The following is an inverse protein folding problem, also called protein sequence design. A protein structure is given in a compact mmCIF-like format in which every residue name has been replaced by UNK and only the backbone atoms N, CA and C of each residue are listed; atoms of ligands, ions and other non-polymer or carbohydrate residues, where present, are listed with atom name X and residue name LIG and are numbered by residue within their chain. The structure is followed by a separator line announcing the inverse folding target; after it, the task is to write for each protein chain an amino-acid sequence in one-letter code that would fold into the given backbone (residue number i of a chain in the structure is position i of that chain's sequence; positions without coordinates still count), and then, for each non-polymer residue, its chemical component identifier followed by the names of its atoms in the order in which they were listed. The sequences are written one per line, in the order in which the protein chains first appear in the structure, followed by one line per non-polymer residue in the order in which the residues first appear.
data_IF_559259106677
#
_entry.id   IF_559259106677
#
_cell.length_a   1.000
_cell.length_b   1.000
_cell.length_c   1.000
_cell.angle_alpha   90.00
_cell.angle_beta   90.00
_cell.angle_gamma   90.00
#
_symmetry.space_group_name_H-M   'P 1'
#
loop_
_entity.id
_entity.type
_entity.pdbx_description
1 polymer ?
#
# COMPACT_ATOMS: atom_id res chain seq x y z
N UNK A 1 13.59 -26.95 -10.64
CA UNK A 1 12.75 -27.04 -11.70
C UNK A 1 11.71 -27.07 -12.32
N UNK A 2 11.41 -26.80 -13.49
CA UNK A 2 10.71 -26.49 -14.53
C UNK A 2 9.21 -27.60 -14.03
N UNK A 3 8.46 -27.09 -14.06
CA UNK A 3 7.19 -27.80 -14.16
C UNK A 3 7.09 -28.62 -15.51
N UNK A 4 6.42 -29.95 -14.72
CA UNK A 4 6.01 -30.71 -16.47
C UNK A 4 5.13 -29.94 -17.52
N UNK A 5 4.98 -30.02 -18.83
CA UNK A 5 4.28 -29.26 -19.91
C UNK A 5 2.89 -29.86 -20.05
N UNK A 6 2.55 -31.05 -18.93
CA UNK A 6 0.84 -31.91 -18.89
C UNK A 6 0.16 -30.82 -18.32
N UNK A 7 0.50 -29.95 -17.69
CA UNK A 7 -0.21 -29.10 -16.74
C UNK A 7 -0.19 -27.73 -16.90
N UNK A 8 0.81 -27.43 -18.08
CA UNK A 8 1.36 -25.68 -17.80
C UNK A 8 0.18 -25.29 -18.58
N UNK A 9 -0.85 -25.69 -19.69
CA UNK A 9 -1.99 -25.14 -20.01
C UNK A 9 -2.91 -24.81 -18.97
N UNK A 10 -3.40 -25.67 -18.85
CA UNK A 10 -5.03 -25.37 -17.60
C UNK A 10 -4.30 -24.42 -16.61
N UNK A 11 -2.75 -24.54 -15.98
CA UNK A 11 -2.37 -23.45 -15.11
C UNK A 11 -2.05 -22.06 -15.37
N UNK A 12 -2.06 -21.47 -16.68
CA UNK A 12 -1.92 -20.56 -17.74
C UNK A 12 -3.21 -20.25 -17.63
N UNK A 13 -4.66 -21.07 -17.61
CA UNK A 13 -5.90 -20.61 -17.94
C UNK A 13 -6.58 -19.92 -16.76
N UNK A 14 -6.17 -20.87 -15.65
CA UNK A 14 -6.57 -20.67 -13.91
C UNK A 14 -6.53 -19.65 -13.56
N UNK A 15 -5.23 -19.11 -14.35
CA UNK A 15 -4.74 -17.96 -13.21
C UNK A 15 -4.42 -16.29 -14.42
N UNK A 16 -4.30 -15.29 -13.61
CA UNK A 16 -4.08 -13.81 -14.07
C UNK A 16 -2.61 -13.84 -14.91
N UNK A 17 -2.38 -13.33 -15.81
CA UNK A 17 -1.60 -13.20 -16.28
C UNK A 17 -0.11 -12.59 -15.48
N UNK A 18 0.12 -11.87 -14.64
CA UNK A 18 0.72 -11.38 -13.62
C UNK A 18 0.88 -12.24 -12.58
N UNK A 19 0.62 -13.35 -12.47
CA UNK A 19 0.79 -14.28 -11.60
C UNK A 19 1.37 -15.20 -12.43
N UNK A 20 1.27 -15.77 -13.52
CA UNK A 20 1.93 -16.36 -14.11
C UNK A 20 3.37 -15.68 -14.39
N UNK A 21 3.53 -14.87 -14.78
CA UNK A 21 4.66 -13.84 -15.34
C UNK A 21 5.58 -14.09 -14.02
N UNK A 22 5.19 -13.89 -12.85
CA UNK A 22 6.29 -13.56 -11.50
C UNK A 22 6.62 -14.90 -11.11
N UNK A 23 5.97 -15.88 -11.84
CA UNK A 23 6.21 -17.87 -11.75
C UNK A 23 6.85 -18.21 -13.04
N UNK A 24 7.20 -17.31 -13.76
CA UNK A 24 8.31 -17.77 -15.49
C UNK A 24 9.75 -16.86 -15.16
N UNK A 25 10.37 -17.76 -15.51
CA UNK A 25 11.96 -17.66 -15.67
C UNK A 25 12.19 -18.22 -17.38
N UNK A 26 12.81 -16.89 -18.05
CA UNK A 26 13.07 -17.28 -19.47
C UNK A 26 12.31 -18.49 -20.24
N UNK A 27 10.98 -17.65 -19.94
CA UNK A 27 9.92 -18.48 -20.60
C UNK A 27 9.28 -19.75 -20.71
N UNK A 28 10.11 -20.26 -18.99
CA UNK A 28 9.51 -21.61 -18.46
C UNK A 28 8.88 -21.53 -16.95
N UNK A 29 7.74 -22.33 -16.91
CA UNK A 29 7.15 -21.93 -15.71
C UNK A 29 7.57 -22.89 -14.11
N UNK A 30 8.18 -22.36 -12.94
CA UNK A 30 8.70 -23.11 -12.23
C UNK A 30 8.33 -23.24 -11.13
N UNK A 31 7.21 -22.47 -11.15
CA UNK A 31 6.35 -22.76 -9.50
C UNK A 31 4.71 -22.40 -10.24
N UNK A 32 3.69 -23.03 -9.23
CA UNK A 32 1.93 -22.73 -9.39
C UNK A 32 2.28 -21.55 -8.70
N UNK A 33 1.23 -20.58 -9.54
CA UNK A 33 0.85 -19.54 -8.68
C UNK A 33 -0.23 -19.76 -7.59
N UNK A 34 0.48 -19.22 -6.18
CA UNK A 34 -0.97 -19.34 -5.10
C UNK A 34 -1.76 -18.27 -4.95
N UNK A 35 -1.93 -17.03 -5.09
CA UNK A 35 -2.23 -16.16 -5.17
C UNK A 35 -1.82 -15.08 -5.62
N UNK A 36 -3.25 -13.91 -6.29
CA UNK A 36 -2.33 -12.64 -6.73
C UNK A 36 -3.22 -11.94 -6.21
N UNK A 37 -2.76 -11.40 -4.63
CA UNK A 37 -3.50 -10.47 -3.82
C UNK A 37 -2.82 -9.79 -3.02
N UNK A 38 -1.53 -9.86 -3.27
CA UNK A 38 -0.42 -9.23 -1.98
C UNK A 38 -0.29 -7.70 -2.43
N UNK A 39 -1.35 -7.23 -2.73
CA UNK A 39 -1.80 -5.49 -2.93
C UNK A 39 -1.99 -5.07 -1.69
N UNK A 40 -2.17 -3.63 -1.20
CA UNK A 40 -2.06 -2.80 -0.46
C UNK A 40 -3.01 -1.59 -0.59
N UNK A 41 -4.11 -0.95 -0.10
CA UNK A 41 -4.90 -0.09 -0.09
C UNK A 41 -5.37 1.13 0.77
N UNK A 42 -6.07 2.04 0.57
CA UNK A 42 -7.04 2.74 1.49
C UNK A 42 -8.60 2.11 1.51
N UNK A 43 -8.44 1.63 2.99
CA UNK A 43 -9.71 1.08 3.34
C UNK A 43 -10.42 2.54 4.25
N UNK A 44 -11.27 2.92 3.83
CA UNK A 44 -12.02 4.23 4.49
C UNK A 44 -13.85 3.97 4.78
N UNK A 45 -14.21 4.56 6.08
CA UNK A 45 -15.54 4.63 6.42
C UNK A 45 -16.11 5.96 5.48
N UNK A 46 -16.73 5.78 4.33
CA UNK A 46 -17.68 6.55 3.49
C UNK A 46 -18.62 7.79 4.50
N UNK A 47 -19.27 7.63 5.57
CA UNK A 47 -19.74 7.30 6.14
C UNK A 47 -19.40 9.06 6.71
N UNK A 48 -17.98 8.79 7.16
CA UNK A 48 -17.53 9.86 7.76
C UNK A 48 -16.09 10.62 6.97
N UNK A 49 -15.79 10.07 5.84
CA UNK A 49 -14.30 10.23 4.92
C UNK A 49 -14.89 10.44 3.57
N UNK A 50 -15.41 11.41 2.94
CA UNK A 50 -15.64 11.83 1.51
C UNK A 50 -14.86 11.11 0.44
N UNK A 51 -15.10 10.75 -0.71
CA UNK A 51 -14.18 9.90 -1.68
C UNK A 51 -12.75 11.38 -1.95
N UNK A 52 -12.73 12.63 -2.14
CA UNK A 52 -12.70 14.10 -2.07
C UNK A 52 -11.70 13.76 -1.14
N UNK A 53 -11.92 14.08 0.63
CA UNK A 53 -10.94 13.38 1.24
C UNK A 53 -9.90 12.72 1.71
N UNK A 54 -10.53 11.47 0.60
CA UNK A 54 -9.97 9.75 0.84
C UNK A 54 -8.83 10.56 -0.04
N UNK A 55 -8.35 11.27 -1.03
CA UNK A 55 -7.63 11.75 -2.31
C UNK A 55 -6.12 11.91 -1.65
N UNK A 56 -5.79 12.43 -0.61
CA UNK A 56 -4.54 13.13 -0.43
C UNK A 56 -4.59 13.21 1.67
N UNK A 57 -3.09 12.89 2.16
CA UNK A 57 -3.02 12.83 3.51
C UNK A 57 -3.36 13.98 3.98
N UNK A 58 -3.46 15.13 4.04
CA UNK A 58 -4.12 15.80 4.26
C UNK A 58 -5.34 15.75 4.72
N UNK A 59 -5.97 15.81 3.88
CA UNK A 59 -7.31 15.96 4.24
C UNK A 59 -8.02 15.10 4.69
N UNK A 60 -7.65 13.64 4.70
CA UNK A 60 -8.04 12.49 5.33
C UNK A 60 -7.34 12.57 6.68
N UNK A 61 -6.21 12.80 6.77
CA UNK A 61 -6.06 13.56 8.65
C UNK A 61 -7.24 14.65 8.98
N UNK A 62 -7.45 15.47 8.38
CA UNK A 62 -8.43 16.44 8.63
C UNK A 62 -9.98 15.89 8.64
N UNK A 63 -10.07 15.17 8.14
CA UNK A 63 -11.71 14.58 8.10
C UNK A 63 -11.45 13.84 9.24
N UNK A 64 -11.10 12.74 9.24
CA UNK A 64 -10.63 11.72 10.61
C UNK A 64 -10.87 12.28 11.98
N UNK A 65 -9.85 13.52 11.89
CA UNK A 65 -9.58 14.56 12.90
C UNK A 65 -11.12 15.23 13.17
N UNK A 66 -11.94 15.59 12.66
CA UNK A 66 -13.34 16.13 12.56
C UNK A 66 -14.32 15.60 13.32
N UNK A 67 -14.02 14.53 12.65
CA UNK A 67 -14.77 13.07 13.35
C UNK A 67 -14.02 12.66 14.40
N UNK A 68 -13.54 12.70 15.62
CA UNK A 68 -12.68 12.44 16.42
C UNK A 68 -11.81 10.86 16.66
N UNK A 69 -11.43 10.70 14.79
CA UNK A 69 -11.28 9.41 14.38
C UNK A 69 -9.97 9.54 14.26
N UNK A 70 -8.99 8.49 14.04
CA UNK A 70 -7.71 8.20 13.26
C UNK A 70 -7.64 7.37 11.92
N UNK A 71 -6.45 7.86 11.44
CA UNK A 71 -5.73 6.95 10.33
C UNK A 71 -4.91 6.03 10.47
N UNK A 72 -4.92 4.89 10.00
CA UNK A 72 -4.04 3.81 10.69
C UNK A 72 -3.39 3.06 9.65
N UNK A 73 -1.76 3.35 9.88
CA UNK A 73 -0.65 2.48 8.79
C UNK A 73 0.43 1.80 9.54
N UNK A 74 0.92 0.94 9.14
CA UNK A 74 1.89 0.25 9.86
C UNK A 74 3.15 0.91 9.24
N UNK A 75 3.69 2.23 10.31
CA UNK A 75 4.82 3.01 9.09
C UNK A 75 6.31 2.30 9.89
N UNK A 76 6.16 1.40 10.32
CA UNK A 76 7.50 0.74 10.81
C UNK A 76 7.84 -0.33 9.89
N UNK A 77 7.33 -1.29 8.65
CA UNK A 77 7.36 -1.83 8.20
C UNK A 77 8.21 -1.53 6.89
N UNK A 78 9.05 -1.41 5.69
CA UNK A 78 9.36 -1.04 4.96
C UNK A 78 8.50 -1.13 3.41
N UNK A 79 7.33 -2.58 3.48
CA UNK A 79 6.46 -3.11 2.34
C UNK A 79 5.90 -1.67 2.38
N UNK A 80 5.43 -1.01 3.65
CA UNK A 80 4.15 0.11 3.53
C UNK A 80 4.88 0.97 3.13
N UNK A 81 6.22 1.77 3.28
CA UNK A 81 6.65 2.74 3.42
C UNK A 81 7.45 3.12 1.83
N UNK A 82 7.36 1.43 1.12
CA UNK A 82 8.13 1.98 0.13
C UNK A 82 6.98 2.76 -1.16
N UNK A 83 6.01 2.63 -0.98
CA UNK A 83 4.75 3.16 -1.16
C UNK A 83 4.83 5.31 -1.20
N UNK A 84 5.26 5.25 -0.52
CA UNK A 84 6.32 7.04 -0.27
C UNK A 84 7.23 7.60 -1.46
N UNK A 85 8.57 6.48 -1.13
CA UNK A 85 9.42 6.81 -2.55
C UNK A 85 8.50 6.37 -3.66
N UNK A 86 7.62 5.07 -4.10
CA UNK A 86 7.26 5.41 -5.41
C UNK A 86 6.86 6.48 -5.61
N UNK A 87 5.63 6.56 -4.43
CA UNK A 87 5.09 8.26 -4.93
C UNK A 87 5.76 8.98 -5.91
N UNK A 88 7.06 9.60 -5.07
CA UNK A 88 7.78 10.48 -5.27
C UNK A 88 8.52 10.25 -6.33
N UNK A 89 8.37 9.42 -7.23
CA UNK A 89 9.26 8.82 -8.62
C UNK A 89 10.41 8.41 -8.06
N UNK A 90 10.85 7.36 -7.57
CA UNK A 90 11.95 6.53 -6.75
C UNK A 90 11.48 5.47 -7.35
N UNK A 91 12.87 4.36 -8.14
CA UNK A 91 12.49 2.75 -8.44
C UNK A 91 13.20 2.09 -7.80
N UNK A 92 13.12 0.71 -7.72
CA UNK A 92 13.62 -0.14 -7.41
C UNK A 92 14.06 -1.04 -8.64
N UNK A 93 15.33 -1.98 -8.70
CA UNK A 93 15.43 -2.51 -10.24
C UNK A 93 16.79 -3.92 -10.18
N UNK A 94 16.21 -4.76 -10.87
CA UNK A 94 16.77 -6.28 -10.95
C UNK A 94 17.87 -6.20 -11.56
N UNK A 95 19.49 -5.74 -11.34
CA UNK A 95 20.41 -5.56 -12.12
C UNK A 95 20.86 -7.64 -12.72
N UNK A 96 21.49 -7.23 -14.09
CA UNK A 96 21.75 -8.49 -14.50
C UNK A 96 22.57 -9.77 -13.38
N UNK A 97 23.54 -8.93 -13.06
CA UNK A 97 24.34 -9.89 -11.91
C UNK A 97 23.16 -10.25 -10.45
N UNK A 98 21.83 -10.10 -10.53
CA UNK A 98 21.08 -10.71 -9.67
C UNK A 98 21.49 -9.47 -8.56
N UNK A 99 21.85 -8.50 -8.37
CA UNK A 99 21.63 -7.47 -7.06
C UNK A 99 20.78 -6.72 -7.66
N UNK A 100 20.27 -6.09 -6.27
CA UNK A 100 18.90 -5.01 -6.50
C UNK A 100 19.52 -3.33 -6.34
N UNK A 101 19.16 -2.56 -7.19
CA UNK A 101 19.55 -1.13 -7.29
C UNK A 101 18.21 -0.29 -6.95
N UNK A 102 18.54 0.17 -5.56
CA UNK A 102 17.29 0.88 -4.18
C UNK A 102 18.23 2.11 -4.54
N UNK A 103 18.29 3.47 -4.99
CA UNK A 103 19.06 4.47 -4.45
C UNK A 103 17.99 5.53 -3.88
N UNK A 104 17.32 5.40 -3.12
CA UNK A 104 16.53 5.86 -2.58
C UNK A 104 17.08 7.28 -1.40
N UNK A 105 18.50 7.49 -1.28
CA UNK A 105 19.35 7.93 -0.52
C UNK A 105 19.67 9.29 -1.33
N UNK A 106 19.48 8.95 -2.80
CA UNK A 106 19.59 10.38 -3.96
C UNK A 106 18.79 11.24 -4.42
N UNK A 107 18.26 11.37 -5.94
CA UNK A 107 17.16 11.83 -6.32
C UNK A 107 16.42 11.50 -7.43
N UNK A 108 14.93 11.59 -6.57
CA UNK A 108 14.28 10.69 -7.84
C UNK A 108 13.81 11.42 -8.98
N UNK A 109 13.66 10.22 -10.48
CA UNK A 109 13.33 11.11 -11.76
C UNK A 109 12.84 12.47 -11.51
N UNK A 110 11.82 12.65 -11.21
CA UNK A 110 10.79 13.35 -10.69
C UNK A 110 11.28 14.85 -9.98
N UNK A 111 12.68 14.77 -9.46
CA UNK A 111 13.12 15.77 -8.34
C UNK A 111 13.66 15.85 -7.08
N UNK A 112 12.62 14.99 -6.44
CA UNK A 112 12.86 14.47 -4.52
C UNK A 112 13.79 13.74 -4.70
N UNK A 113 14.37 14.68 -3.14
CA UNK A 113 15.40 13.72 -2.37
C UNK A 113 14.63 12.69 -1.69
N UNK A 114 15.46 11.75 -1.55
CA UNK A 114 14.74 10.74 0.08
C UNK A 114 14.56 11.46 1.24
N UNK A 115 15.53 12.21 1.43
CA UNK A 115 15.07 13.17 2.47
C UNK A 115 13.97 14.07 2.63
N UNK A 116 13.44 14.52 1.63
CA UNK A 116 12.26 15.14 1.73
C UNK A 116 10.75 14.69 1.82
N UNK A 117 11.12 12.58 0.89
CA UNK A 117 10.29 11.71 1.18
C UNK A 117 9.77 11.35 2.52
N UNK A 118 10.79 11.06 3.68
CA UNK A 118 10.96 11.20 4.86
C UNK A 118 9.99 12.37 5.51
N UNK A 119 10.85 13.57 5.13
CA UNK A 119 10.12 14.65 6.01
C UNK A 119 8.43 14.70 5.73
N UNK A 120 8.10 14.74 4.59
CA UNK A 120 6.85 13.72 4.04
C UNK A 120 5.94 13.13 5.28
N UNK A 121 6.51 11.83 5.35
CA UNK A 121 6.51 11.03 6.31
C UNK A 121 5.99 11.10 7.26
N UNK A 122 7.11 11.83 7.87
CA UNK A 122 7.07 12.53 9.47
C UNK A 122 5.98 13.21 9.69
N UNK A 123 5.72 14.31 8.62
CA UNK A 123 4.37 15.56 8.83
C UNK A 123 3.65 15.02 9.21
N UNK A 124 3.21 13.35 8.31
CA UNK A 124 2.06 12.54 8.58
C UNK A 124 2.12 11.96 9.85
N UNK A 125 2.99 11.01 10.28
CA UNK A 125 2.78 10.51 11.53
C UNK A 125 3.06 11.47 12.78
N UNK A 126 3.40 12.53 12.72
CA UNK A 126 3.33 13.90 13.91
C UNK A 126 2.17 14.50 13.58
N UNK A 127 1.04 14.39 12.73
CA UNK A 127 -0.18 14.66 12.93
C UNK A 127 -1.16 13.64 14.22
N UNK A 128 -2.08 14.63 14.85
CA UNK A 128 -3.21 14.01 15.96
C UNK A 128 -3.42 12.48 15.35
N UNK A 129 -4.49 12.89 14.26
CA UNK A 129 -5.36 12.09 13.95
C UNK A 129 -4.94 10.78 13.11
N UNK A 130 -3.15 10.68 12.72
CA UNK A 130 -2.24 9.60 12.74
C UNK A 130 -2.42 8.47 13.93
N UNK A 131 -2.55 7.73 13.46
CA UNK A 131 -2.09 6.02 13.99
C UNK A 131 -1.23 5.22 13.63
N UNK A 132 0.21 4.98 14.43
CA UNK A 132 1.16 4.53 13.88
C UNK A 132 0.63 2.51 14.76
N UNK A 133 0.15 1.72 13.87
CA UNK A 133 -0.32 0.72 14.10
C UNK A 133 1.17 -0.14 13.70
N UNK A 134 1.29 -1.32 14.86
CA UNK A 134 2.38 -2.28 15.00
C UNK A 134 1.49 -3.62 13.55
N UNK A 135 2.87 -3.85 13.61
CA UNK A 135 2.58 -4.72 12.08
C UNK A 135 1.76 -6.25 13.19
N UNK A 136 0.82 -6.25 11.54
CA UNK A 136 -0.19 -7.44 12.14
C UNK A 136 -1.36 -7.36 13.69
N UNK A 137 -1.07 -6.26 13.76
CA UNK A 137 -2.33 -5.22 14.76
C UNK A 137 -3.37 -4.86 13.87
N UNK A 138 -3.68 -4.17 12.69
CA UNK A 138 -4.29 -3.70 11.99
C UNK A 138 -6.13 -3.78 12.31
N UNK A 139 -6.17 -5.34 12.07
CA UNK A 139 -7.46 -5.53 12.40
C UNK A 139 -7.95 -5.67 13.14
N UNK A 140 -7.28 -5.87 14.90
CA UNK A 140 -7.68 -5.53 15.81
C UNK A 140 -7.69 -3.38 16.10
N UNK A 141 -6.85 -3.32 15.21
CA UNK A 141 -7.06 -1.29 15.24
C UNK A 141 -8.42 -0.86 14.84
N UNK A 142 -8.42 -1.84 13.72
CA UNK A 142 -9.88 -1.83 12.90
C UNK A 142 -11.14 -2.00 13.96
N UNK A 143 -11.18 -3.00 14.33
CA UNK A 143 -12.15 -3.29 15.53
C UNK A 143 -12.75 -2.59 16.98
N UNK A 144 -11.73 -2.06 17.39
CA UNK A 144 -11.76 -0.86 18.21
C UNK A 144 -13.02 -0.08 18.22
N UNK A 145 -12.95 0.25 16.72
CA UNK A 145 -14.32 1.33 16.27
C UNK A 145 -13.18 3.09 15.75
N UNK A 146 -11.95 2.49 16.34
CA UNK A 146 -11.27 4.09 16.67
C UNK A 146 -10.99 5.02 15.41
N UNK A 147 -10.75 3.87 14.41
CA UNK A 147 -10.34 4.24 12.87
C UNK A 147 -11.37 4.90 11.83
N UNK A 148 -11.16 5.65 11.66
CA UNK A 148 -12.18 5.96 10.08
C UNK A 148 -11.65 5.68 8.84
N UNK A 149 -10.04 5.40 9.05
CA UNK A 149 -9.37 4.97 7.51
C UNK A 149 -8.53 4.26 8.09
N UNK A 150 -8.00 3.37 7.15
CA UNK A 150 -6.56 2.53 6.99
C UNK A 150 -5.85 2.27 6.06
N UNK A 151 -4.56 2.43 5.84
CA UNK A 151 -4.12 2.10 5.02
C UNK A 151 -3.51 0.31 4.90
N UNK A 152 -4.46 -0.68 4.81
CA UNK A 152 -4.03 -2.05 4.90
C UNK A 152 -3.64 -3.27 3.30
N UNK A 153 -3.70 -4.40 3.77
CA UNK A 153 -3.69 -5.13 2.26
C UNK A 153 -4.75 -5.80 2.49
N UNK A 154 -5.11 -6.73 1.18
CA UNK A 154 -6.02 -7.10 0.80
C UNK A 154 -6.86 -8.57 1.53
N UNK A 155 -6.12 -8.60 3.10
CA UNK A 155 -6.28 -9.67 4.10
C UNK A 155 -6.82 -9.18 5.07
N UNK A 156 -6.93 -7.73 5.35
CA UNK A 156 -7.82 -7.13 6.16
C UNK A 156 -9.15 -6.43 5.65
N UNK A 157 -9.54 -6.59 4.21
CA UNK A 157 -11.05 -6.60 3.19
C UNK A 157 -11.97 -6.50 4.00
N UNK A 158 -11.98 -8.12 4.74
CA UNK A 158 -13.62 -8.72 5.28
C UNK A 158 -13.41 -7.77 6.85
N UNK A 159 -12.38 -7.58 7.48
CA UNK A 159 -12.29 -6.91 8.86
C UNK A 159 -12.77 -5.77 8.39
N UNK A 160 -12.49 -5.06 7.23
CA UNK A 160 -12.86 -3.60 7.15
C UNK A 160 -14.06 -3.74 6.73
N UNK A 161 -14.39 -4.46 6.42
CA UNK A 161 -15.89 -4.26 5.69
C UNK A 161 -16.97 -4.70 6.66
N UNK A 162 -16.76 -5.73 7.59
CA UNK A 162 -17.32 -5.69 8.71
C UNK A 162 -17.49 -4.36 9.69
N UNK A 163 -16.50 -3.85 9.99
CA UNK A 163 -16.51 -3.22 10.57
C UNK A 163 -17.03 -1.49 10.43
N UNK A 164 -16.98 -1.07 9.17
CA UNK A 164 -17.31 0.21 8.19
C UNK A 164 -18.79 -0.11 8.02
N UNK A 165 -19.66 -1.17 7.66
CA UNK A 165 -20.99 -2.20 7.56
C UNK A 165 -20.99 -1.14 6.03
N UNK A 166 -21.94 -0.27 5.83
CA UNK A 166 -22.81 0.37 4.63
C UNK A 166 -21.83 1.04 4.28
N UNK A 167 -20.84 1.71 5.11
CA UNK A 167 -19.82 2.86 4.89
C UNK A 167 -18.46 2.25 4.53
N UNK A 168 -18.34 0.86 4.05
CA UNK A 168 -17.03 0.12 3.45
C UNK A 168 -17.00 1.05 2.10
N UNK A 169 -15.65 1.22 2.52
CA UNK A 169 -14.80 1.95 0.54
C UNK A 169 -13.81 1.42 0.68
N UNK A 170 -13.07 1.14 -0.20
CA UNK A 170 -11.41 0.93 -0.43
C UNK A 170 -11.27 2.03 -1.88
N UNK A 171 -10.05 2.41 -2.08
CA UNK A 171 -9.66 3.55 -3.22
C UNK A 171 -7.89 3.58 -3.22
N UNK A 172 -7.61 3.95 -3.87
CA UNK A 172 -5.84 3.55 -4.32
C UNK A 172 -5.12 4.93 -2.79
N UNK A 173 -4.20 4.30 -2.90
CA UNK A 173 -2.81 5.30 -1.60
C UNK A 173 -3.70 6.48 -1.75
N UNK A 174 -3.51 7.39 -0.22
CA UNK A 174 -3.72 9.14 -0.73
C UNK A 174 -2.57 9.29 -1.18
N UNK A 175 -2.21 10.62 -2.01
CA UNK A 175 -1.40 11.70 -2.06
C UNK A 175 -0.49 12.01 -0.80
N UNK A 176 0.60 12.47 -0.85
CA UNK A 176 1.19 13.50 0.34
C UNK A 176 1.97 14.14 0.08
N UNK A 177 2.17 15.47 0.68
CA UNK A 177 2.78 16.59 0.89
C UNK A 177 4.54 16.17 0.50
N UNK A 178 5.26 16.63 -0.24
CA UNK A 178 6.60 16.49 -0.49
C UNK A 178 7.04 17.88 -0.90
N UNK A 179 7.91 18.81 0.32
CA UNK A 179 7.71 20.24 -0.07
C UNK A 179 6.40 20.95 -0.03
N UNK A 180 6.72 21.86 -1.52
CA UNK A 180 5.24 22.58 -1.66
C UNK A 180 4.29 21.45 -2.85
N UNK A 181 4.59 20.23 -2.87
CA UNK A 181 3.72 19.76 -3.91
C UNK A 181 3.14 18.22 -3.25
N UNK A 182 1.88 17.86 -4.12
CA UNK A 182 1.36 16.25 -3.64
C UNK A 182 1.53 15.39 -5.19
N UNK A 183 2.14 14.49 -4.43
CA UNK A 183 2.16 13.54 -4.95
C UNK A 183 1.90 11.57 -4.78
#
# INVERSE_FOLDING_TARGET
LQLADTTLDDVKAANVEGAIDAATIDGSLYAFPRAADNGYFLYYDSSVISEEDAASWDSLLEAADKAGKKVGMTLASGWYNASFFYGAGFTTGLNDDGTTTMDWNGTSADGYTGVDVVKGMLDIASNSAFMAVADGDMSNQLASGNLAACVSGTWDAITAQDVFGDGYAATKLPTFTVGDKQV
#
